data_IF_033601463326
#
_entry.id   IF_033601463326
#
_cell.length_a   1.000
_cell.length_b   1.000
_cell.length_c   1.000
_cell.angle_alpha   90.00
_cell.angle_beta   90.00
_cell.angle_gamma   90.00
#
_symmetry.space_group_name_H-M   'P 1'
#
loop_
_entity.id
_entity.type
_entity.pdbx_description
1 polymer ?
#
# COMPACT_ATOMS: atom_id res chain seq x y z
N UNK A 1 9.73 15.75 -6.00
CA UNK A 1 11.35 15.52 -5.97
C UNK A 1 11.91 14.45 -6.94
N UNK A 2 11.68 13.76 -6.52
CA UNK A 2 11.77 12.57 -7.01
C UNK A 2 11.43 12.06 -8.84
N UNK A 3 10.54 12.27 -8.57
CA UNK A 3 9.26 12.48 -10.05
C UNK A 3 10.08 13.26 -10.83
N UNK A 4 10.06 14.71 -10.21
CA UNK A 4 11.28 15.85 -11.19
C UNK A 4 12.15 15.28 -11.62
N UNK A 5 13.17 14.10 -11.10
CA UNK A 5 14.42 14.18 -11.23
C UNK A 5 14.01 12.81 -12.55
N UNK A 6 13.27 11.68 -12.26
CA UNK A 6 12.93 10.68 -13.20
C UNK A 6 12.23 11.21 -14.53
N UNK A 7 11.24 12.18 -13.96
CA UNK A 7 10.61 13.04 -15.32
C UNK A 7 12.14 13.57 -16.68
N UNK A 8 12.73 14.24 -15.83
CA UNK A 8 14.19 14.87 -16.69
C UNK A 8 14.74 13.97 -17.24
N UNK A 9 15.12 12.48 -16.40
CA UNK A 9 16.18 11.88 -16.81
C UNK A 9 15.25 11.10 -18.01
N UNK A 10 14.33 10.69 -18.03
CA UNK A 10 13.26 10.43 -19.20
C UNK A 10 13.13 11.11 -20.36
N UNK A 11 13.71 12.24 -20.01
CA UNK A 11 13.47 13.50 -21.35
C UNK A 11 12.60 13.98 -21.89
N UNK A 12 11.60 14.06 -20.61
CA UNK A 12 9.89 14.33 -20.48
C UNK A 12 9.81 16.09 -20.37
N UNK A 13 9.39 16.39 -21.29
CA UNK A 13 9.20 18.07 -21.88
C UNK A 13 8.32 18.53 -20.80
N UNK A 14 8.12 19.93 -19.80
CA UNK A 14 7.15 20.17 -19.08
C UNK A 14 5.95 19.78 -19.56
N UNK A 15 5.20 20.03 -20.71
CA UNK A 15 4.21 19.54 -21.26
C UNK A 15 3.39 18.54 -19.73
N UNK A 16 4.30 17.13 -19.59
CA UNK A 16 3.73 16.40 -19.19
C UNK A 16 3.47 16.32 -17.56
N UNK A 17 4.06 17.33 -16.79
CA UNK A 17 3.88 17.86 -15.54
C UNK A 17 2.62 17.36 -14.91
N UNK A 18 1.55 18.12 -15.69
CA UNK A 18 -0.17 17.88 -15.28
C UNK A 18 -0.10 15.84 -15.46
N UNK A 19 0.31 15.39 -16.01
CA UNK A 19 0.15 13.60 -16.32
C UNK A 19 0.45 13.32 -15.50
N UNK A 20 1.89 14.02 -14.93
CA UNK A 20 2.59 12.92 -13.97
C UNK A 20 1.75 13.16 -12.91
N UNK A 21 1.13 14.43 -12.22
CA UNK A 21 0.77 14.81 -11.05
C UNK A 21 -0.75 14.10 -10.96
N UNK A 22 -1.21 14.25 -11.99
CA UNK A 22 -2.31 13.29 -11.94
C UNK A 22 -1.85 11.97 -12.22
N UNK A 23 -1.14 11.09 -12.59
CA UNK A 23 -0.83 9.63 -12.27
C UNK A 23 -0.48 9.22 -10.52
N UNK A 24 0.56 10.14 -10.00
CA UNK A 24 0.68 9.93 -8.89
C UNK A 24 -0.27 10.11 -7.72
N UNK A 25 -1.85 11.05 -8.28
CA UNK A 25 -2.54 11.32 -7.41
C UNK A 25 -3.70 10.06 -7.39
N UNK A 26 -3.87 9.58 -8.39
CA UNK A 26 -4.61 8.50 -9.14
C UNK A 26 -4.05 7.16 -9.03
N UNK A 27 -2.54 6.84 -8.59
CA UNK A 27 -2.03 5.37 -9.23
C UNK A 27 -2.79 4.89 -7.87
N UNK A 28 -3.62 3.49 -8.38
CA UNK A 28 -4.09 2.98 -7.19
C UNK A 28 -3.23 2.21 -6.54
N UNK A 29 -2.59 2.14 -5.28
CA UNK A 29 -2.15 1.50 -4.36
C UNK A 29 -2.12 -0.33 -4.72
N UNK A 30 -0.54 -0.68 -4.59
CA UNK A 30 -0.54 -2.05 -4.75
C UNK A 30 -1.42 -2.85 -3.73
N UNK A 31 -2.19 -3.76 -4.01
CA UNK A 31 -3.15 -4.53 -3.24
C UNK A 31 -2.03 -5.72 -2.92
N UNK A 32 -2.29 -5.93 -1.44
CA UNK A 32 -1.22 -7.12 -0.87
C UNK A 32 -2.77 -7.88 0.08
N UNK A 33 -1.86 -9.26 0.28
CA UNK A 33 -3.30 -10.22 0.66
C UNK A 33 -1.84 -10.88 1.52
N UNK A 34 -2.36 -10.66 3.34
CA UNK A 34 -1.18 -11.23 4.20
C UNK A 34 -1.87 -12.42 4.43
N UNK A 35 -1.51 -13.91 4.06
CA UNK A 35 -2.04 -14.94 4.62
C UNK A 35 -1.21 -15.34 5.73
N UNK A 36 -2.11 -16.43 6.67
CA UNK A 36 -1.56 -16.84 7.93
C UNK A 36 -1.76 -17.90 8.16
N UNK A 37 -0.35 -18.53 7.70
CA UNK A 37 -0.18 -20.34 8.59
C UNK A 37 -0.11 -20.72 9.30
N UNK A 38 0.85 -21.82 9.55
CA UNK A 38 0.96 -21.95 10.82
C UNK A 38 1.96 -20.53 11.57
N UNK A 39 1.51 -20.14 12.57
CA UNK A 39 2.03 -18.72 12.60
C UNK A 39 1.21 -18.61 14.57
N UNK A 40 2.48 -17.80 15.06
CA UNK A 40 1.79 -16.94 16.39
C UNK A 40 1.95 -15.96 16.07
N UNK A 41 1.51 -14.84 15.17
CA UNK A 41 1.14 -13.62 14.85
C UNK A 41 1.74 -12.72 15.90
N UNK A 42 3.26 -12.93 16.44
CA UNK A 42 4.01 -11.78 16.30
C UNK A 42 5.07 -11.47 15.28
N UNK A 43 4.57 -11.94 14.26
CA UNK A 43 4.74 -10.64 12.59
C UNK A 43 4.12 -9.73 12.23
N UNK A 44 2.68 -10.21 13.12
CA UNK A 44 1.50 -8.64 12.86
C UNK A 44 1.45 -7.82 13.91
N UNK A 45 2.35 -8.18 14.86
CA UNK A 45 2.42 -7.40 15.76
C UNK A 45 3.52 -6.53 15.48
N UNK A 46 4.53 -6.98 15.02
CA UNK A 46 5.73 -6.52 14.92
C UNK A 46 5.95 -5.17 13.57
N UNK A 47 5.21 -5.48 12.85
CA UNK A 47 4.46 -4.38 12.16
C UNK A 47 3.52 -3.57 12.42
N UNK A 48 2.51 -3.98 13.21
CA UNK A 48 2.01 -3.25 13.71
C UNK A 48 2.98 -2.10 14.94
N UNK A 49 3.75 -2.11 15.35
CA UNK A 49 4.83 -1.70 16.41
C UNK A 49 5.75 -0.82 15.53
N UNK A 50 5.54 -1.23 13.97
CA UNK A 50 6.49 -0.43 13.06
C UNK A 50 6.74 1.18 13.35
N UNK A 51 7.84 1.74 13.34
CA UNK A 51 8.23 3.38 13.47
C UNK A 51 8.46 3.49 12.03
N UNK A 52 9.00 3.09 11.01
CA UNK A 52 9.44 3.99 9.79
C UNK A 52 9.11 2.86 8.71
N UNK A 53 7.99 2.85 7.91
CA UNK A 53 6.89 3.54 7.83
C UNK A 53 6.30 3.05 9.54
N UNK A 54 5.30 3.98 9.83
CA UNK A 54 4.01 3.47 10.79
C UNK A 54 3.16 2.59 10.28
N UNK A 55 2.79 1.70 10.52
CA UNK A 55 1.52 0.79 9.77
C UNK A 55 0.51 1.37 9.26
N UNK A 56 -0.23 2.59 10.17
CA UNK A 56 -0.85 3.29 9.74
C UNK A 56 -1.13 3.71 8.17
N UNK A 57 0.58 3.97 7.81
CA UNK A 57 0.91 5.08 6.86
C UNK A 57 1.20 4.15 5.53
N UNK A 58 1.77 2.74 6.32
CA UNK A 58 1.44 1.67 5.18
C UNK A 58 0.43 1.36 4.65
N UNK A 59 -0.92 1.13 5.50
CA UNK A 59 -2.10 1.03 4.77
C UNK A 59 -2.71 1.94 4.02
N UNK A 60 -2.36 3.12 4.92
CA UNK A 60 -3.53 4.46 4.12
C UNK A 60 -2.66 4.49 2.90
N UNK A 61 -1.03 4.94 2.86
CA UNK A 61 -0.28 5.62 2.11
C UNK A 61 0.17 4.53 0.66
N UNK A 62 0.06 3.63 1.63
CA UNK A 62 1.61 2.87 0.26
C UNK A 62 1.05 1.76 -0.30
N UNK A 63 0.32 0.93 0.78
CA UNK A 63 -0.16 -0.46 0.18
C UNK A 63 -1.86 -0.19 0.39
N UNK A 64 -2.81 -1.05 -0.53
CA UNK A 64 -4.08 -1.57 -0.07
C UNK A 64 -3.60 -2.73 0.65
N UNK A 65 -3.95 -3.07 2.02
CA UNK A 65 -4.02 -4.16 2.96
C UNK A 65 -5.64 -5.03 2.47
N UNK A 66 -5.79 -5.78 1.47
CA UNK A 66 -7.18 -6.03 1.24
C UNK A 66 -7.74 -7.28 1.86
N UNK A 67 -6.48 -8.09 2.49
CA UNK A 67 -7.35 -9.08 3.43
C UNK A 67 -5.84 -9.30 4.43
N UNK A 68 -6.34 -9.51 5.10
CA UNK A 68 -5.56 -9.56 6.77
C UNK A 68 -6.44 -9.94 7.60
N UNK A 69 -6.26 -11.26 8.33
CA UNK A 69 -7.30 -12.35 9.45
C UNK A 69 -7.57 -11.20 10.77
N UNK A 70 -5.93 -10.22 11.07
CA UNK A 70 -5.73 -10.19 12.26
C UNK A 70 -6.37 -8.39 12.59
N UNK A 71 -6.10 -7.90 11.80
CA UNK A 71 -6.61 -6.21 11.16
C UNK A 71 -7.71 -5.78 10.17
N UNK A 72 -8.45 -6.77 10.05
CA UNK A 72 -9.26 -6.47 8.88
C UNK A 72 -10.69 -6.47 9.82
N UNK A 73 -11.45 -6.04 9.08
CA UNK A 73 -12.96 -5.93 9.72
C UNK A 73 -14.16 -6.66 10.01
N UNK A 74 -13.66 -7.66 8.60
CA UNK A 74 -14.54 -8.60 7.89
C UNK A 74 -14.73 -9.71 8.65
N UNK A 75 -15.34 -10.44 8.96
CA UNK A 75 -15.22 -12.12 9.55
C UNK A 75 -16.07 -13.17 8.66
N UNK A 76 -15.79 -14.12 9.06
CA UNK A 76 -16.47 -15.18 8.55
C UNK A 76 -16.80 -15.19 6.93
N UNK A 77 -18.11 -15.25 6.34
CA UNK A 77 -17.86 -15.51 4.57
C UNK A 77 -18.12 -13.96 4.29
N UNK A 78 -17.99 -13.08 4.98
CA UNK A 78 -17.59 -11.82 4.20
C UNK A 78 -16.25 -11.22 4.15
N UNK A 79 -15.53 -11.94 5.43
CA UNK A 79 -13.88 -11.90 4.89
C UNK A 79 -13.74 -12.67 3.27
N UNK A 80 -14.02 -14.18 3.83
CA UNK A 80 -13.95 -14.83 2.73
C UNK A 80 -14.53 -14.18 1.35
N UNK A 81 -15.59 -13.41 1.13
CA UNK A 81 -16.25 -12.40 -0.08
C UNK A 81 -15.14 -11.52 -0.54
N UNK A 82 -13.85 -10.81 0.62
CA UNK A 82 -12.70 -10.18 0.43
C UNK A 82 -11.85 -10.91 -0.02
N UNK A 83 -11.48 -12.37 -0.68
CA UNK A 83 -10.26 -12.92 -1.03
C UNK A 83 -10.76 -12.54 -2.70
#
# INVERSE_FOLDING_TARGET
KYCSLTAAALGLSPSFVPKIAHAMETKPRTPVIWVHGLECTCCSESFIRSAHPLAKDVVLSMISLDYDDTLMAAAGHAAEAAF
#
